data_IF_502279848423
#
_entry.id   IF_502279848423
#
_cell.length_a   1.000
_cell.length_b   1.000
_cell.length_c   1.000
_cell.angle_alpha   90.00
_cell.angle_beta   90.00
_cell.angle_gamma   90.00
#
_symmetry.space_group_name_H-M   'P 1'
#
loop_
_entity.id
_entity.type
_entity.pdbx_description
1 polymer ?
#
# COMPACT_ATOMS: atom_id res chain seq x y z
N UNK A 1 14.40 24.06 14.81
CA UNK A 1 13.81 22.74 13.86
C UNK A 1 12.24 22.56 14.41
N UNK A 2 11.76 22.68 15.78
CA UNK A 2 10.49 23.45 16.52
C UNK A 2 9.65 23.93 15.99
N UNK A 3 10.76 25.86 16.22
CA UNK A 3 10.16 26.68 15.37
C UNK A 3 10.10 27.04 13.64
N UNK A 4 9.96 25.89 13.26
CA UNK A 4 9.95 25.48 11.90
C UNK A 4 8.82 24.79 11.42
N UNK A 5 8.39 23.64 12.35
CA UNK A 5 7.15 23.35 12.08
C UNK A 5 6.31 23.83 11.93
N UNK A 6 6.32 25.47 11.81
CA UNK A 6 4.97 25.98 11.75
C UNK A 6 5.41 27.30 10.90
N UNK A 7 5.72 27.23 10.09
CA UNK A 7 6.31 27.61 8.61
C UNK A 7 5.39 27.31 7.41
N UNK A 8 4.67 28.10 6.78
CA UNK A 8 3.92 27.77 5.82
C UNK A 8 4.90 28.50 4.87
N UNK A 9 6.26 29.09 4.77
CA UNK A 9 6.54 29.72 3.61
C UNK A 9 7.47 28.09 2.56
N UNK A 10 7.24 28.24 1.54
CA UNK A 10 7.88 27.23 0.48
C UNK A 10 9.35 27.42 0.76
N UNK A 11 10.30 26.67 0.93
CA UNK A 11 11.94 26.72 0.43
C UNK A 11 11.25 25.63 -1.04
N UNK A 12 12.85 26.62 -1.62
CA UNK A 12 13.78 26.18 -2.59
C UNK A 12 14.70 24.86 -2.28
N UNK A 13 14.85 24.02 -2.60
CA UNK A 13 15.75 22.82 -2.03
C UNK A 13 16.64 21.91 -3.50
N UNK A 14 17.83 22.39 -3.69
CA UNK A 14 18.62 22.22 -4.98
C UNK A 14 18.23 22.89 -5.66
N UNK A 15 18.35 21.98 -7.30
CA UNK A 15 17.67 22.49 -8.72
C UNK A 15 15.66 21.45 -8.90
N UNK A 16 15.63 23.00 -8.32
CA UNK A 16 14.08 23.03 -8.38
C UNK A 16 12.66 21.66 -7.81
N UNK A 17 13.12 21.55 -7.52
CA UNK A 17 12.01 20.77 -6.10
C UNK A 17 11.36 21.74 -5.19
N UNK A 18 9.85 22.47 -5.56
CA UNK A 18 9.62 23.04 -4.41
C UNK A 18 8.97 22.11 -3.22
N UNK A 19 9.59 22.43 -1.82
CA UNK A 19 9.25 21.11 -1.35
C UNK A 19 8.70 22.52 -0.10
N UNK A 20 7.86 22.28 0.68
CA UNK A 20 7.31 22.60 2.08
C UNK A 20 8.46 22.44 3.28
N UNK A 21 8.78 23.27 3.97
CA UNK A 21 9.42 23.29 5.53
C UNK A 21 8.95 21.98 5.92
N UNK A 22 7.63 21.59 6.24
CA UNK A 22 6.78 20.87 6.71
C UNK A 22 7.43 19.35 6.10
N UNK A 23 7.38 19.46 4.74
CA UNK A 23 7.23 17.96 4.37
C UNK A 23 9.05 17.91 4.46
N UNK A 24 10.06 18.44 4.39
CA UNK A 24 11.14 18.41 4.41
C UNK A 24 11.59 17.65 5.94
N UNK A 25 11.02 18.39 7.24
CA UNK A 25 11.37 18.06 8.84
C UNK A 25 10.68 16.75 8.88
N UNK A 26 9.14 16.52 8.23
CA UNK A 26 8.62 15.15 7.92
C UNK A 26 9.65 13.34 7.76
N UNK A 27 10.17 14.33 6.30
CA UNK A 27 11.47 13.61 5.94
C UNK A 27 12.13 12.74 6.97
N UNK A 28 13.01 13.84 7.49
CA UNK A 28 14.26 13.77 8.14
C UNK A 28 13.90 13.56 9.71
N UNK A 29 12.47 13.45 10.07
CA UNK A 29 12.06 12.97 11.11
C UNK A 29 11.78 11.50 11.04
N UNK A 30 11.10 10.79 10.11
CA UNK A 30 11.10 9.59 9.45
C UNK A 30 12.50 8.69 9.40
N UNK A 31 13.04 9.70 8.63
CA UNK A 31 14.75 9.20 8.58
C UNK A 31 15.47 8.84 9.73
N UNK A 32 15.05 9.80 10.66
CA UNK A 32 16.25 9.76 12.01
C UNK A 32 15.35 8.63 12.59
N UNK A 33 14.10 8.15 12.59
CA UNK A 33 13.78 7.14 13.38
C UNK A 33 13.78 5.90 13.04
N UNK A 34 14.10 5.87 11.37
CA UNK A 34 14.60 4.34 10.78
C UNK A 34 15.79 4.22 11.02
N UNK A 35 16.71 5.28 11.49
CA UNK A 35 18.03 4.87 11.70
C UNK A 35 18.54 4.74 13.16
N UNK A 36 17.61 5.10 13.63
CA UNK A 36 17.37 4.76 15.22
C UNK A 36 18.40 6.12 16.07
N UNK A 37 18.60 7.54 15.45
CA UNK A 37 18.58 8.20 15.92
C UNK A 37 17.91 8.73 16.94
N UNK A 38 16.36 8.60 16.73
CA UNK A 38 15.21 9.07 18.03
C UNK A 38 14.34 7.93 18.11
N UNK A 39 13.60 8.13 19.13
CA UNK A 39 12.98 7.03 19.58
C UNK A 39 11.33 7.17 19.75
N UNK A 40 10.67 6.69 20.93
CA UNK A 40 9.65 6.82 21.16
C UNK A 40 9.50 8.56 22.28
N UNK A 41 10.08 8.37 22.97
CA UNK A 41 10.40 9.68 23.81
C UNK A 41 10.94 10.87 23.33
N UNK A 42 11.00 11.09 22.36
CA UNK A 42 11.87 12.09 21.30
C UNK A 42 10.70 13.08 21.25
N UNK A 43 11.20 14.41 21.89
CA UNK A 43 10.33 15.38 21.65
C UNK A 43 10.02 16.09 20.51
N UNK A 44 11.10 15.88 19.40
CA UNK A 44 10.90 16.26 17.92
C UNK A 44 9.75 15.18 17.27
N UNK A 45 10.09 14.23 17.62
CA UNK A 45 8.50 13.12 17.35
C UNK A 45 7.55 13.13 17.81
N UNK A 46 7.51 13.40 18.99
CA UNK A 46 6.15 13.79 19.56
C UNK A 46 5.57 15.01 19.07
N UNK A 47 6.43 15.99 18.78
CA UNK A 47 5.78 17.74 18.29
C UNK A 47 5.20 17.06 16.82
N UNK A 48 6.41 16.28 16.05
CA UNK A 48 5.81 16.49 14.30
C UNK A 48 4.94 15.19 14.27
N UNK A 49 4.43 14.59 15.15
CA UNK A 49 3.23 14.01 14.83
C UNK A 49 2.24 14.54 15.82
N UNK A 50 1.85 14.98 16.53
CA UNK A 50 0.69 16.32 16.97
C UNK A 50 0.36 16.97 16.06
N UNK A 51 1.26 17.54 15.56
CA UNK A 51 1.50 19.01 15.15
C UNK A 51 1.12 18.83 13.07
N UNK A 52 1.52 17.94 12.74
CA UNK A 52 1.64 17.70 11.53
C UNK A 52 0.43 17.09 11.05
N UNK A 53 -0.20 17.52 9.80
CA UNK A 53 -1.43 17.14 9.01
C UNK A 53 -1.49 15.79 8.77
N UNK A 54 -2.54 14.45 9.01
CA UNK A 54 -2.17 13.36 8.49
C UNK A 54 -1.87 13.15 7.30
N UNK A 55 -2.03 14.16 5.98
CA UNK A 55 -1.68 14.27 5.38
C UNK A 55 0.29 13.97 4.41
N UNK A 56 0.62 15.25 5.15
CA UNK A 56 2.06 15.19 5.37
C UNK A 56 2.73 14.25 5.91
N UNK A 57 2.28 13.52 7.22
CA UNK A 57 2.84 12.62 8.08
C UNK A 57 2.80 10.77 7.02
N UNK A 58 1.29 10.55 6.53
CA UNK A 58 1.83 10.04 5.19
C UNK A 58 2.60 10.22 4.54
N UNK A 59 3.11 11.64 3.73
CA UNK A 59 3.92 11.94 2.68
C UNK A 59 5.22 11.25 2.66
N UNK A 60 5.20 11.94 4.18
CA UNK A 60 6.98 11.59 4.99
C UNK A 60 7.03 10.45 4.87
N UNK A 61 6.21 9.22 5.28
CA UNK A 61 6.18 7.49 5.41
C UNK A 61 6.82 7.17 3.83
N UNK A 62 5.85 7.72 2.97
CA UNK A 62 5.34 6.83 1.71
C UNK A 62 6.63 7.50 0.75
N UNK A 63 7.55 8.76 0.85
CA UNK A 63 8.66 9.22 0.45
C UNK A 63 9.93 8.01 0.82
N UNK A 64 9.86 7.92 2.39
CA UNK A 64 10.98 6.72 2.37
C UNK A 64 10.68 5.77 1.70
N UNK A 65 9.73 5.07 1.48
CA UNK A 65 9.05 3.91 0.80
C UNK A 65 9.56 3.80 -0.47
N UNK A 66 9.11 4.91 -1.08
CA UNK A 66 9.37 5.07 -2.09
C UNK A 66 10.93 5.37 -2.57
N UNK A 67 12.17 5.95 -1.42
CA UNK A 67 13.53 5.97 -1.58
C UNK A 67 13.76 4.81 -1.62
N UNK A 68 13.56 3.72 -0.95
CA UNK A 68 13.62 2.31 -0.80
C UNK A 68 14.10 1.67 -2.04
N UNK A 69 12.82 2.20 -2.85
CA UNK A 69 12.68 1.61 -4.60
C UNK A 69 13.95 1.71 -5.43
N UNK A 70 14.79 2.81 -4.54
CA UNK A 70 15.80 3.13 -5.64
C UNK A 70 17.27 2.72 -4.99
N UNK A 71 16.98 2.10 -3.94
CA UNK A 71 18.41 1.55 -3.20
C UNK A 71 18.49 0.06 -3.52
N UNK A 72 19.92 -0.04 -3.80
CA UNK A 72 20.30 -1.31 -4.24
C UNK A 72 20.14 -2.56 -2.89
N UNK A 73 20.67 -1.94 -2.15
CA UNK A 73 20.40 -2.58 -0.90
C UNK A 73 19.69 -1.59 0.64
N UNK A 74 18.85 -2.23 1.50
CA UNK A 74 18.87 -2.42 2.35
C UNK A 74 18.70 -2.78 3.97
N UNK A 75 19.34 -2.19 5.14
CA UNK A 75 19.84 -2.66 5.84
C UNK A 75 18.27 -3.09 6.75
N UNK A 76 18.42 -4.52 7.00
CA UNK A 76 17.41 -4.95 7.45
C UNK A 76 17.16 -4.56 8.69
N UNK A 77 18.00 -3.93 9.63
CA UNK A 77 17.38 -2.97 10.69
C UNK A 77 16.68 -2.01 10.41
N UNK A 78 17.20 -0.71 8.98
CA UNK A 78 16.46 0.32 8.54
C UNK A 78 15.04 -0.32 8.17
N UNK A 79 14.75 -1.38 7.55
CA UNK A 79 13.79 -1.56 6.65
C UNK A 79 12.82 -1.95 7.67
N UNK A 80 12.81 -2.86 9.06
CA UNK A 80 12.46 -3.48 10.15
C UNK A 80 11.79 -2.50 10.68
N UNK A 81 12.40 -1.15 10.53
CA UNK A 81 11.95 -0.13 11.65
C UNK A 81 10.80 0.60 11.58
N UNK A 82 10.93 0.85 9.51
CA UNK A 82 10.22 1.38 8.79
C UNK A 82 8.68 0.55 8.60
N UNK A 83 8.55 -0.78 8.69
CA UNK A 83 7.61 -1.81 9.03
C UNK A 83 6.95 -1.27 10.13
N UNK A 84 7.85 -1.46 11.52
CA UNK A 84 7.12 -1.18 12.93
C UNK A 84 6.52 0.72 12.71
N UNK A 85 7.05 1.72 12.21
CA UNK A 85 6.60 2.68 11.91
C UNK A 85 5.39 2.91 11.50
N UNK A 86 5.31 2.09 10.06
CA UNK A 86 4.05 1.75 9.47
C UNK A 86 2.46 1.64 10.59
N UNK A 87 3.41 -0.22 11.45
CA UNK A 87 2.25 -1.02 11.78
C UNK A 87 2.08 0.23 13.26
N UNK A 88 2.69 1.24 13.78
CA UNK A 88 2.26 2.01 15.07
C UNK A 88 1.42 3.23 14.03
N UNK A 89 1.48 3.63 12.99
CA UNK A 89 0.52 4.36 11.87
C UNK A 89 -0.97 3.39 11.81
N UNK A 90 -0.68 2.61 11.47
CA UNK A 90 -2.05 2.02 11.82
C UNK A 90 -2.81 1.96 12.37
N UNK A 91 -1.80 1.43 13.95
CA UNK A 91 -2.91 1.51 15.10
C UNK A 91 -3.42 2.75 14.84
N UNK A 92 -2.74 3.81 15.41
CA UNK A 92 -2.66 5.12 15.38
C UNK A 92 -4.75 5.75 14.49
N UNK A 93 -4.68 5.39 13.12
CA UNK A 93 -5.50 5.78 12.77
C UNK A 93 -6.63 4.59 13.12
N UNK A 94 -6.33 3.75 13.63
CA UNK A 94 -7.62 2.36 13.91
C UNK A 94 -8.14 3.67 15.30
N UNK A 95 -7.48 4.16 15.91
CA UNK A 95 -7.94 5.03 17.14
C UNK A 95 -8.07 6.63 16.52
N UNK A 96 -7.86 6.55 15.62
CA UNK A 96 -8.08 7.92 15.06
C UNK A 96 -8.58 8.03 13.41
N UNK A 97 -9.92 7.56 13.14
CA UNK A 97 -10.53 7.22 11.51
C UNK A 97 -10.49 8.54 10.90
N UNK A 98 -10.23 9.75 11.65
CA UNK A 98 -9.90 11.51 10.60
C UNK A 98 -8.88 11.22 9.96
N UNK A 99 -6.96 10.79 10.82
CA UNK A 99 -6.31 10.45 10.20
C UNK A 99 -6.11 9.55 9.04
N UNK A 100 -7.24 9.45 8.51
CA UNK A 100 -6.80 7.83 7.37
C UNK A 100 -5.96 8.47 6.48
N UNK A 101 -5.57 9.65 6.12
CA UNK A 101 -4.90 9.81 5.44
C UNK A 101 -3.78 9.35 5.24
N UNK A 102 -3.00 9.71 6.39
CA UNK A 102 -1.43 9.09 6.65
C UNK A 102 -1.02 7.66 5.92
N UNK A 103 -2.35 6.56 5.86
CA UNK A 103 -2.37 5.83 4.80
C UNK A 103 -1.97 5.56 3.10
N UNK A 104 -2.32 6.97 2.86
CA UNK A 104 -2.52 7.10 1.28
C UNK A 104 -1.85 6.46 0.11
N UNK A 105 -0.18 6.37 0.52
CA UNK A 105 0.97 6.45 -0.03
C UNK A 105 1.63 4.45 0.41
N UNK A 106 0.66 3.76 0.99
CA UNK A 106 1.26 2.31 1.15
C UNK A 106 1.69 1.54 0.33
N UNK A 107 1.23 1.73 -0.87
CA UNK A 107 1.31 1.50 -2.35
C UNK A 107 3.09 1.22 -2.71
N UNK A 108 3.89 2.17 -2.11
CA UNK A 108 4.98 2.39 -1.90
C UNK A 108 5.89 1.50 -1.24
N UNK A 109 5.33 0.89 -0.15
CA UNK A 109 5.94 -0.44 0.51
C UNK A 109 5.48 -1.71 -0.06
N UNK A 110 4.96 -1.88 -1.17
CA UNK A 110 4.51 -2.96 -2.11
C UNK A 110 5.57 -2.64 -2.98
N UNK A 111 5.68 -1.60 -3.79
CA UNK A 111 6.68 -1.08 -5.07
C UNK A 111 8.37 -1.29 -4.58
N UNK A 112 8.72 -0.98 -3.44
CA UNK A 112 9.48 -1.15 -3.32
C UNK A 112 10.55 -2.38 -3.29
N UNK A 113 9.90 -3.56 -3.07
CA UNK A 113 9.77 -4.40 -3.44
C UNK A 113 11.19 -5.09 -2.50
N UNK A 114 11.09 -4.38 -1.31
CA UNK A 114 11.84 -4.38 -0.09
C UNK A 114 11.12 -5.72 1.05
N UNK A 115 9.70 -5.39 1.11
CA UNK A 115 8.93 -6.60 2.31
C UNK A 115 7.97 -7.56 1.21
N UNK A 116 8.60 -8.81 2.15
CA UNK A 116 7.95 -10.02 1.58
C UNK A 116 6.15 -9.60 1.32
N UNK A 117 5.44 -10.45 0.56
CA UNK A 117 3.98 -10.23 0.27
C UNK A 117 3.43 -11.10 1.72
N UNK A 118 3.68 -12.02 2.77
CA UNK A 118 3.26 -11.71 4.24
C UNK A 118 3.30 -11.22 4.92
N UNK A 119 3.92 -9.98 4.30
CA UNK A 119 4.26 -8.83 5.41
C UNK A 119 3.17 -7.63 4.80
N UNK A 120 3.55 -7.19 3.61
CA UNK A 120 2.94 -6.01 3.07
C UNK A 120 1.33 -6.39 2.57
N UNK A 121 1.06 -7.78 2.64
CA UNK A 121 -0.53 -7.64 1.19
C UNK A 121 -1.18 -7.99 3.02
N UNK A 122 -1.64 -8.01 4.17
CA UNK A 122 -2.30 -8.34 5.12
C UNK A 122 -2.71 -6.69 5.66
N UNK A 123 -1.63 -6.29 5.65
CA UNK A 123 -1.80 -4.94 5.77
C UNK A 123 -2.07 -3.88 4.74
N UNK A 124 -1.94 -4.51 3.77
CA UNK A 124 -2.86 -3.56 2.29
C UNK A 124 -4.54 -3.81 2.79
N UNK A 125 -4.74 -5.09 2.87
CA UNK A 125 -6.30 -5.27 2.89
C UNK A 125 -6.57 -4.27 4.36
N UNK A 126 -5.92 -4.39 5.21
CA UNK A 126 -6.35 -3.35 6.69
C UNK A 126 -6.40 -1.85 6.15
N UNK A 127 -5.60 -1.42 5.45
CA UNK A 127 -5.29 -0.46 5.25
C UNK A 127 -6.74 0.44 3.99
N UNK A 128 -6.97 -0.21 2.96
CA UNK A 128 -8.13 -0.49 2.37
C UNK A 128 -9.23 -0.32 3.43
N UNK A 129 -9.60 -1.11 4.42
CA UNK A 129 -10.61 -0.80 5.33
C UNK A 129 -10.62 0.02 6.44
N UNK A 130 -9.48 1.01 6.59
CA UNK A 130 -9.53 1.81 7.41
C UNK A 130 -9.63 3.49 6.03
N UNK A 131 -8.84 3.17 5.43
CA UNK A 131 -9.34 4.03 4.36
C UNK A 131 -10.01 3.62 2.45
N UNK A 132 -11.28 3.36 3.04
CA UNK A 132 -11.96 3.12 1.30
C UNK A 132 -11.40 4.06 -0.35
N UNK A 133 -10.99 5.32 0.07
CA UNK A 133 -10.93 6.31 -0.60
C UNK A 133 -9.35 5.56 -1.22
N UNK A 134 -8.11 4.99 -0.31
CA UNK A 134 -7.13 4.74 -0.96
C UNK A 134 -6.57 4.21 -2.39
N UNK A 135 -5.53 4.46 -3.06
CA UNK A 135 -5.48 4.41 -4.14
C UNK A 135 -3.91 4.15 -4.57
N UNK A 136 -4.32 3.32 -5.40
CA UNK A 136 -2.74 2.51 -5.62
C UNK A 136 -2.13 2.97 -6.68
N UNK A 137 -2.92 3.85 -7.58
CA UNK A 137 -1.84 4.65 -8.63
C UNK A 137 -1.89 3.88 -9.90
N UNK A 138 -2.71 3.24 -9.90
CA UNK A 138 -2.36 1.56 -11.22
C UNK A 138 -0.57 1.06 -10.81
N UNK A 139 -0.23 0.45 -9.63
CA UNK A 139 1.04 0.20 -9.85
C UNK A 139 1.11 -1.48 -9.35
N UNK A 140 0.41 -1.77 -8.77
CA UNK A 140 0.88 -2.98 -7.66
C UNK A 140 -0.46 -4.48 -8.56
N UNK A 141 -0.83 -4.39 -9.48
CA UNK A 141 -1.73 -5.39 -10.18
C UNK A 141 -0.45 -6.81 -10.31
N UNK A 142 1.09 -6.63 -10.44
CA UNK A 142 1.79 -7.35 -10.68
C UNK A 142 2.31 -8.21 -9.50
N UNK A 143 2.22 -7.37 -8.46
CA UNK A 143 2.74 -7.65 -7.73
C UNK A 143 1.44 -8.55 -6.47
N UNK A 144 0.05 -7.83 -7.07
CA UNK A 144 -1.24 -8.87 -6.11
C UNK A 144 -1.18 -10.16 -6.92
N UNK A 145 -0.75 -10.16 -8.55
CA UNK A 145 -1.09 -11.33 -9.12
C UNK A 145 -0.02 -12.13 -8.44
N UNK A 146 1.53 -12.40 -8.43
CA UNK A 146 2.69 -12.94 -7.87
C UNK A 146 2.02 -13.41 -6.39
N UNK A 147 1.57 -12.58 -5.21
CA UNK A 147 1.56 -12.86 -4.10
C UNK A 147 0.29 -13.84 -3.66
N UNK A 148 -0.54 -13.92 -4.54
CA UNK A 148 -2.12 -14.49 -4.66
C UNK A 148 -1.81 -16.30 -4.88
N UNK A 149 -0.40 -16.33 -4.73
CA UNK A 149 -0.52 -17.91 -4.41
C UNK A 149 -0.10 -18.40 -3.64
N UNK A 150 1.18 -17.42 -3.00
CA UNK A 150 1.27 -17.63 -1.37
C UNK A 150 -0.17 -17.27 -0.11
N UNK A 151 -0.74 -16.15 -0.86
CA UNK A 151 -1.71 -15.43 0.10
C UNK A 151 -3.01 -15.31 -0.42
N UNK A 152 -3.82 -16.71 -1.12
CA UNK A 152 -4.90 -16.37 -1.96
C UNK A 152 -6.16 -15.82 -0.91
N UNK A 153 -6.91 -15.82 -0.35
CA UNK A 153 -7.20 -15.20 0.69
C UNK A 153 -7.59 -13.26 0.64
N UNK A 154 -5.74 -13.34 1.35
CA UNK A 154 -5.86 -11.76 1.70
C UNK A 154 -5.59 -10.92 0.26
N UNK A 155 -5.03 -11.72 -1.15
CA UNK A 155 -5.14 -11.67 -2.33
C UNK A 155 -6.55 -10.91 -3.07
N UNK A 156 -7.72 -12.24 -2.52
CA UNK A 156 -8.93 -11.74 -3.02
C UNK A 156 -9.56 -10.53 -2.27
N UNK A 157 -9.36 -10.30 -1.63
CA UNK A 157 -9.82 -9.40 -0.74
C UNK A 157 -9.31 -7.93 -0.90
N UNK A 158 -8.54 -7.76 -0.89
CA UNK A 158 -7.37 -6.57 -1.31
C UNK A 158 -8.23 -6.43 -2.80
N UNK A 159 -8.17 -7.38 -3.71
CA UNK A 159 -8.56 -7.15 -5.14
C UNK A 159 -9.73 -7.18 -5.17
N UNK A 160 -11.14 -7.26 -4.41
CA UNK A 160 -11.99 -7.02 -4.50
C UNK A 160 -12.42 -5.83 -3.75
N UNK A 161 -12.00 -5.61 -2.42
CA UNK A 161 -11.38 -3.91 -1.54
C UNK A 161 -11.51 -2.74 -2.86
N UNK A 162 -10.19 -3.19 -3.72
CA UNK A 162 -9.92 -1.85 -5.14
C UNK A 162 -10.92 -1.83 -6.09
N UNK A 163 -11.48 -2.66 -6.19
CA UNK A 163 -12.07 -2.80 -7.52
C UNK A 163 -13.82 -2.26 -7.03
N UNK A 164 -13.96 -2.44 -5.54
CA UNK A 164 -15.64 -1.80 -5.11
C UNK A 164 -15.71 -0.59 -5.43
N UNK A 165 -14.88 -0.14 -5.06
CA UNK A 165 -14.86 1.97 -5.59
C UNK A 165 -15.29 2.20 -7.16
N UNK A 166 -16.46 2.86 -6.70
CA UNK A 166 -17.70 2.87 -7.75
C UNK A 166 -16.72 4.30 -9.12
N UNK A 167 -16.20 4.52 -8.59
CA UNK A 167 -15.44 5.88 -9.58
C UNK A 167 -13.72 5.21 -9.19
N UNK A 168 -13.27 4.20 -9.26
CA UNK A 168 -11.58 4.08 -9.65
C UNK A 168 -11.53 3.88 -10.52
N UNK A 169 -10.62 5.25 -10.56
CA UNK A 169 -9.70 5.99 -11.57
C UNK A 169 -9.53 4.68 -12.72
N UNK A 170 -9.65 4.72 -14.68
CA UNK A 170 -9.76 4.35 -15.36
C UNK A 170 -8.06 3.67 -15.32
N UNK A 171 -6.89 4.47 -14.94
CA UNK A 171 -5.74 3.98 -14.52
C UNK A 171 -5.84 2.83 -13.74
N UNK A 172 -6.10 2.98 -12.50
CA UNK A 172 -5.71 1.83 -11.20
C UNK A 172 -6.83 1.01 -11.53
N UNK A 173 -7.78 0.86 -11.89
CA UNK A 173 -8.48 0.16 -12.35
C UNK A 173 -7.96 -1.13 -13.57
N UNK A 174 -7.58 -0.66 -14.51
CA UNK A 174 -6.37 -1.10 -15.67
C UNK A 174 -5.57 -1.95 -15.52
N UNK A 175 -5.08 -1.59 -14.43
CA UNK A 175 -3.65 -2.42 -14.11
C UNK A 175 -4.31 -3.41 -12.92
N UNK A 176 -4.77 -2.73 -12.13
CA UNK A 176 -5.41 -4.52 -11.30
C UNK A 176 -6.26 -5.81 -12.51
N UNK A 177 -7.45 -4.59 -13.32
CA UNK A 177 -7.89 -5.48 -14.34
C UNK A 177 -6.93 -6.17 -15.27
N UNK A 178 -5.65 -6.02 -15.91
CA UNK A 178 -5.20 -6.10 -16.75
C UNK A 178 -4.15 -7.76 -15.95
N UNK A 179 -2.98 -7.19 -14.80
CA UNK A 179 -2.29 -8.22 -14.10
C UNK A 179 -3.35 -8.90 -13.12
N UNK A 180 -3.94 -8.22 -12.02
CA UNK A 180 -4.30 -8.83 -11.19
C UNK A 180 -5.07 -10.27 -10.95
N UNK A 181 -6.84 -9.08 -11.99
CA UNK A 181 -7.91 -9.75 -11.97
C UNK A 181 -7.98 -11.64 -11.81
N UNK A 182 -7.54 -11.70 -13.05
CA UNK A 182 -7.63 -13.10 -13.62
C UNK A 182 -6.65 -14.10 -12.53
N UNK A 183 -5.47 -13.62 -12.27
CA UNK A 183 -4.59 -14.72 -11.15
C UNK A 183 -4.95 -14.64 -9.97
N UNK A 184 -5.37 -13.75 -8.92
CA UNK A 184 -5.79 -13.71 -7.97
C UNK A 184 -6.95 -14.57 -8.18
N UNK A 185 -8.26 -14.29 -8.89
CA UNK A 185 -9.48 -15.45 -9.06
C UNK A 185 -8.53 -16.96 -9.23
N UNK A 186 -7.99 -16.99 -10.00
CA UNK A 186 -7.51 -18.71 -10.24
C UNK A 186 -6.56 -19.11 -9.40
N UNK A 187 -5.86 -18.15 -8.51
CA UNK A 187 -5.20 -18.87 -7.23
C UNK A 187 -6.52 -18.89 -6.20
N UNK A 188 -7.41 -18.27 -6.09
CA UNK A 188 -8.19 -18.78 -4.98
C UNK A 188 -9.49 -19.83 -5.27
N UNK A 189 -9.51 -19.59 -6.45
CA UNK A 189 -10.35 -20.90 -7.18
C UNK A 189 -9.20 -22.33 -6.92
N UNK A 190 -7.99 -22.19 -7.04
CA UNK A 190 -7.56 -23.59 -6.59
C UNK A 190 -7.37 -24.11 -4.81
N UNK A 191 -7.76 -23.13 -4.46
CA UNK A 191 -8.22 -23.35 -2.70
C UNK A 191 -9.42 -24.73 -2.52
N UNK A 192 -9.13 -25.07 -1.80
CA UNK A 192 -10.07 -26.06 -0.92
C UNK A 192 -10.66 -25.84 -0.32
N UNK A 193 -11.06 -24.36 -0.11
CA UNK A 193 -11.56 -23.31 0.90
C UNK A 193 -12.77 -22.96 -0.11
N UNK A 194 -14.03 -23.38 0.70
CA UNK A 194 -15.48 -23.49 -0.15
C UNK A 194 -15.63 -22.01 -0.37
N UNK A 195 -15.42 -21.12 0.65
CA UNK A 195 -15.82 -19.63 1.09
C UNK A 195 -15.06 -19.07 0.26
N UNK A 196 -13.43 -19.23 -0.16
CA UNK A 196 -12.45 -18.71 -0.75
C UNK A 196 -13.00 -18.74 -2.04
N UNK A 197 -13.27 -19.85 -2.53
CA UNK A 197 -13.79 -20.24 -3.82
C UNK A 197 -14.94 -19.68 -4.33
N UNK A 198 -16.16 -19.52 -3.08
CA UNK A 198 -17.23 -19.26 -3.45
C UNK A 198 -17.19 -17.52 -4.01
N UNK A 199 -16.14 -16.45 -2.88
CA UNK A 199 -15.77 -15.64 -3.41
C UNK A 199 -15.17 -14.95 -4.39
N UNK A 200 -14.28 -16.04 -4.77
CA UNK A 200 -13.80 -15.91 -6.13
C UNK A 200 -14.99 -15.69 -7.36
N UNK A 201 -15.77 -17.08 -7.24
CA UNK A 201 -16.71 -16.85 -8.17
C UNK A 201 -17.85 -16.15 -8.23
N UNK A 202 -17.79 -15.10 -7.14
CA UNK A 202 -18.74 -13.63 -6.82
C UNK A 202 -17.78 -12.32 -7.63
N UNK A 203 -16.87 -13.19 -7.04
CA UNK A 203 -15.90 -11.39 -7.66
C UNK A 203 -16.00 -11.47 -9.21
N UNK A 204 -15.68 -12.86 -9.99
CA UNK A 204 -15.73 -13.33 -11.43
C UNK A 204 -17.06 -12.56 -11.90
N UNK A 205 -18.20 -13.47 -11.32
CA UNK A 205 -19.57 -12.53 -11.98
C UNK A 205 -19.67 -11.39 -12.04
N UNK A 206 -19.00 -10.35 -10.74
CA UNK A 206 -19.30 -9.24 -10.58
C UNK A 206 -18.77 -8.15 -11.74
N UNK A 207 -17.53 -8.97 -11.90
CA UNK A 207 -16.73 -7.90 -12.99
C UNK A 207 -17.25 -8.15 -14.72
N UNK A 208 -17.69 -9.37 -14.71
CA UNK A 208 -17.79 -9.84 -15.95
C UNK A 208 -19.37 -9.47 -16.04
N UNK A 209 -19.87 -8.94 -15.08
CA UNK A 209 -21.91 -7.67 -15.57
C UNK A 209 -20.77 -6.62 -15.50
N UNK A 210 -19.91 -6.39 -15.09
CA UNK A 210 -19.02 -4.67 -15.55
C UNK A 210 -18.39 -4.76 -16.64
N UNK A 211 -18.33 -5.72 -17.69
CA UNK A 211 -17.92 -5.77 -19.18
C UNK A 211 -16.87 -6.91 -19.16
N UNK A 212 -16.17 -7.49 -18.23
CA UNK A 212 -15.45 -8.10 -17.97
C UNK A 212 -15.22 -9.84 -18.76
N UNK A 213 -16.11 -9.34 -20.18
CA UNK A 213 -16.74 -10.85 -20.72
C UNK A 213 -15.45 -11.92 -21.27
N UNK A 214 -14.38 -11.79 -20.73
CA UNK A 214 -13.19 -12.43 -21.72
C UNK A 214 -13.07 -13.59 -20.11
N UNK A 215 -13.07 -13.11 -19.00
CA UNK A 215 -12.52 -13.41 -17.64
C UNK A 215 -12.46 -14.92 -17.35
N UNK A 216 -13.64 -15.47 -17.72
CA UNK A 216 -13.70 -16.83 -17.24
C UNK A 216 -12.90 -17.78 -18.26
N UNK A 217 -12.59 -17.35 -19.43
CA UNK A 217 -11.43 -17.67 -20.63
C UNK A 217 -10.14 -17.56 -19.77
N UNK A 218 -9.90 -16.38 -19.28
CA UNK A 218 -8.23 -15.76 -18.72
C UNK A 218 -8.33 -17.16 -17.71
N UNK A 219 -9.36 -17.10 -16.64
CA UNK A 219 -8.92 -17.79 -15.63
C UNK A 219 -8.91 -19.42 -16.07
N UNK A 220 -9.66 -19.68 -16.69
CA UNK A 220 -9.50 -21.46 -17.48
C UNK A 220 -8.23 -21.38 -17.54
N UNK A 221 -7.59 -20.44 -18.43
CA UNK A 221 -6.05 -20.76 -18.83
C UNK A 221 -5.34 -21.07 -18.01
N UNK A 222 -5.11 -20.22 -17.01
CA UNK A 222 -4.34 -20.45 -15.52
C UNK A 222 -4.48 -21.43 -14.79
N UNK A 223 -5.93 -21.91 -15.11
CA UNK A 223 -6.24 -23.49 -13.84
C UNK A 223 -5.41 -24.58 -14.69
N UNK A 224 -5.79 -24.46 -15.93
CA UNK A 224 -4.97 -25.53 -17.04
C UNK A 224 -3.63 -25.66 -16.98
N UNK A 225 -3.04 -24.57 -16.91
CA UNK A 225 -1.65 -24.44 -17.20
C UNK A 225 -0.70 -25.36 -15.73
N UNK A 226 -1.10 -24.80 -14.59
CA UNK A 226 -0.98 -25.56 -13.43
C UNK A 226 -1.29 -26.73 -13.24
N UNK A 227 -1.91 -27.41 -13.88
CA UNK A 227 -2.14 -28.92 -13.85
C UNK A 227 -1.23 -29.46 -14.76
N UNK A 228 -0.52 -28.74 -15.58
CA UNK A 228 0.51 -29.77 -16.83
C UNK A 228 2.00 -30.04 -16.13
N UNK A 229 2.19 -29.27 -14.77
CA UNK A 229 3.31 -29.57 -13.99
C UNK A 229 3.35 -30.33 -12.49
#
# INVERSE_FOLDING_TARGET
>A
MAATLHSHEQIEVGWGNRVTPHERIGQWVIEAIIRGHIGDDDSLRAEFYTTADPEIRGDAIGHTAWSFMHAEVVDDAIRDRLAELWDERVAHVRSRPEDKAELKDFYWFIRCEKFPASWWLPRLVEALELDADLRTRGMIGEQLASAAEELPEAALRALTLLLAQEETSARDNYDLRTHALAPVIAAAMRSTDDKLHAGAGALMNQMGARGETDLDKRVAALLTDATKD
#
